data_IF_092973524214
#
_entry.id   IF_092973524214
#
_cell.length_a   1.000
_cell.length_b   1.000
_cell.length_c   1.000
_cell.angle_alpha   90.00
_cell.angle_beta   90.00
_cell.angle_gamma   90.00
#
_symmetry.space_group_name_H-M   'P 1'
#
loop_
_entity.id
_entity.type
_entity.pdbx_description
1 polymer ?
#
# COMPACT_ATOMS: atom_id res chain seq x y z
N UNK A 1 15.07 -13.77 3.23
CA UNK A 1 16.07 -12.42 2.60
C UNK A 1 15.31 -11.40 2.13
N UNK A 2 15.56 -10.20 2.99
CA UNK A 2 15.32 -9.09 2.33
C UNK A 2 15.16 -8.88 0.92
N UNK A 3 13.50 -8.50 0.32
CA UNK A 3 13.66 -8.24 -1.02
C UNK A 3 14.56 -6.98 -1.05
N UNK A 4 15.53 -6.53 -1.75
CA UNK A 4 16.63 -5.83 -2.12
C UNK A 4 15.79 -4.82 -2.31
N UNK A 5 15.73 -3.31 -1.12
CA UNK A 5 14.99 -2.46 -0.65
C UNK A 5 15.50 -1.09 -2.14
N UNK A 6 15.55 -1.63 -3.54
CA UNK A 6 16.31 -1.40 -4.80
C UNK A 6 15.17 -0.90 -5.43
N UNK A 7 13.89 -1.64 -5.58
CA UNK A 7 13.01 -1.42 -6.27
C UNK A 7 11.46 -2.13 -5.99
N UNK A 8 10.68 -1.26 -5.01
CA UNK A 8 9.58 -1.68 -4.97
C UNK A 8 8.84 -2.03 -5.62
N UNK A 9 7.92 -3.12 -5.80
CA UNK A 9 7.34 -3.73 -6.70
C UNK A 9 6.09 -3.59 -6.31
N UNK A 10 5.19 -3.01 -7.74
CA UNK A 10 3.25 -2.38 -7.58
C UNK A 10 3.08 -3.96 -8.49
N UNK A 11 2.20 -4.46 -7.77
CA UNK A 11 1.31 -5.66 -7.96
C UNK A 11 0.28 -5.53 -8.52
N UNK A 12 -0.81 -5.46 -9.44
CA UNK A 12 -2.41 -5.91 -9.35
C UNK A 12 -2.79 -7.00 -8.66
N UNK A 13 -4.04 -6.94 -7.96
CA UNK A 13 -4.08 -8.28 -7.19
C UNK A 13 -4.59 -9.99 -8.26
N UNK A 14 -4.87 -9.72 -9.52
CA UNK A 14 -4.31 -10.61 -10.76
C UNK A 14 -3.07 -11.13 -10.60
N UNK A 15 -1.98 -10.30 -10.48
CA UNK A 15 -0.74 -10.54 -10.06
C UNK A 15 0.02 -11.10 -8.95
N UNK A 16 -0.38 -10.70 -8.06
CA UNK A 16 -0.40 -11.70 -6.99
C UNK A 16 -1.00 -12.82 -6.41
N UNK A 17 -2.49 -12.94 -7.23
CA UNK A 17 -2.85 -14.22 -7.01
C UNK A 17 -1.96 -15.32 -8.00
N UNK A 18 -1.56 -15.12 -9.00
CA UNK A 18 -1.04 -15.61 -9.78
C UNK A 18 0.61 -16.15 -8.84
N UNK A 19 0.89 -15.20 -7.95
CA UNK A 19 2.60 -15.84 -7.42
C UNK A 19 2.02 -16.73 -6.02
N UNK A 20 0.70 -16.07 -5.73
CA UNK A 20 0.07 -17.55 -4.57
C UNK A 20 -0.35 -18.80 -4.80
N UNK A 21 -0.85 -18.79 -6.72
CA UNK A 21 -1.11 -20.10 -7.51
C UNK A 21 0.40 -20.80 -7.52
N UNK A 22 1.33 -20.22 -7.91
CA UNK A 22 2.74 -20.70 -8.70
C UNK A 22 3.30 -21.27 -6.60
N UNK A 23 3.20 -20.34 -5.71
CA UNK A 23 3.78 -21.06 -4.89
C UNK A 23 2.83 -22.55 -4.50
N UNK A 24 1.95 -22.65 -4.39
CA UNK A 24 1.17 -23.61 -4.62
C UNK A 24 1.93 -24.85 -5.25
N UNK A 25 2.04 -24.47 -6.46
CA UNK A 25 2.42 -25.61 -7.38
C UNK A 25 4.04 -26.03 -7.37
N UNK A 26 4.69 -25.20 -5.93
CA UNK A 26 5.67 -25.48 -5.71
C UNK A 26 5.59 -26.05 -4.33
N UNK A 27 4.55 -26.49 -3.98
CA UNK A 27 4.24 -27.04 -2.37
C UNK A 27 4.02 -25.96 -1.70
N UNK A 28 3.97 -25.40 -1.50
CA UNK A 28 3.86 -24.24 -0.50
C UNK A 28 2.47 -24.02 -0.39
N UNK A 29 1.48 -24.51 1.21
CA UNK A 29 0.18 -23.91 0.89
C UNK A 29 -0.17 -23.03 1.35
N UNK A 30 -1.64 -22.61 0.81
CA UNK A 30 -2.23 -21.50 1.25
C UNK A 30 -1.78 -21.09 3.03
N UNK A 31 -2.46 -21.63 3.60
CA UNK A 31 -1.94 -21.70 4.95
C UNK A 31 -0.95 -20.92 5.41
N UNK A 32 0.36 -21.54 4.35
CA UNK A 32 1.53 -21.33 5.40
C UNK A 32 1.75 -19.67 4.59
N UNK A 33 1.47 -19.31 4.05
CA UNK A 33 1.41 -17.98 2.62
C UNK A 33 0.91 -17.15 4.19
N UNK A 34 -0.52 -17.31 4.36
CA UNK A 34 -1.02 -16.83 5.80
C UNK A 34 -0.58 -17.07 6.65
N UNK A 35 -0.02 -17.95 7.15
CA UNK A 35 0.54 -17.82 8.79
C UNK A 35 1.56 -16.74 8.33
N UNK A 36 2.72 -16.69 7.44
CA UNK A 36 3.71 -15.89 6.85
C UNK A 36 3.47 -14.63 6.73
N UNK A 37 2.42 -14.28 6.32
CA UNK A 37 1.69 -12.79 5.47
C UNK A 37 1.51 -11.83 7.33
N UNK A 38 0.34 -12.75 7.88
CA UNK A 38 -0.16 -12.53 9.55
C UNK A 38 1.09 -12.43 10.23
N UNK A 39 1.92 -13.34 10.57
CA UNK A 39 2.91 -13.11 11.25
C UNK A 39 4.15 -12.20 10.93
N UNK A 40 4.12 -11.49 9.80
CA UNK A 40 5.34 -10.59 9.37
C UNK A 40 4.41 -9.08 10.15
N UNK A 41 2.88 -9.06 9.32
CA UNK A 41 2.12 -8.20 10.23
C UNK A 41 1.88 -7.68 11.91
N UNK A 42 1.71 -9.04 12.77
CA UNK A 42 1.95 -9.06 14.36
C UNK A 42 3.34 -8.46 14.81
N UNK A 43 4.63 -9.26 14.03
CA UNK A 43 5.48 -8.76 14.24
C UNK A 43 5.55 -7.37 13.96
N UNK A 44 5.27 -6.53 12.81
CA UNK A 44 5.39 -4.88 12.82
C UNK A 44 4.66 -4.02 13.81
N UNK A 45 3.31 -4.49 14.34
CA UNK A 45 2.80 -4.26 15.60
C UNK A 45 3.50 -4.20 16.27
N UNK A 46 3.71 -5.43 16.68
CA UNK A 46 4.38 -5.77 18.16
C UNK A 46 6.37 -5.05 18.20
N UNK A 47 6.72 -5.06 16.85
CA UNK A 47 8.28 -3.99 16.86
C UNK A 47 7.79 -2.24 17.29
N UNK A 48 6.38 -1.86 16.32
CA UNK A 48 6.32 -0.32 15.81
C UNK A 48 5.26 0.10 17.02
N UNK A 49 4.36 -0.48 17.43
CA UNK A 49 3.11 -0.01 18.46
C UNK A 49 3.12 -0.46 19.56
N UNK A 50 3.61 -1.49 19.78
CA UNK A 50 3.88 -1.93 21.13
C UNK A 50 2.39 -1.92 21.60
N UNK A 51 1.14 -2.47 21.20
CA UNK A 51 -0.11 -2.38 21.48
C UNK A 51 0.01 -3.26 23.10
N UNK A 52 -0.95 -2.82 24.28
CA UNK A 52 -1.31 -3.52 25.16
C UNK A 52 -2.46 -4.16 24.54
N UNK A 53 -3.07 -3.38 24.29
CA UNK A 53 -5.05 -3.54 23.62
C UNK A 53 -4.90 -3.55 22.40
N UNK A 54 -5.59 -4.84 21.96
CA UNK A 54 -5.80 -4.66 20.39
C UNK A 54 -7.27 -4.91 19.74
N UNK A 55 -7.67 -4.25 19.07
CA UNK A 55 -9.03 -4.60 18.91
C UNK A 55 -8.59 -5.13 17.20
N UNK A 56 -9.14 -6.33 16.63
CA UNK A 56 -9.15 -7.15 15.47
C UNK A 56 -10.33 -7.46 14.66
N UNK A 57 -10.69 -6.91 13.88
CA UNK A 57 -11.55 -7.43 13.08
C UNK A 57 -11.67 -8.37 11.98
N UNK A 58 -12.05 -9.03 11.90
CA UNK A 58 -12.23 -10.02 10.43
C UNK A 58 -13.30 -10.24 9.59
N UNK A 59 -12.85 -10.52 8.57
CA UNK A 59 -14.02 -10.15 7.17
C UNK A 59 -13.75 -11.87 6.79
N UNK A 60 -14.81 -12.02 5.71
CA UNK A 60 -14.66 -13.81 5.53
C UNK A 60 -14.10 -14.47 4.69
N UNK A 61 -13.38 -13.50 4.08
CA UNK A 61 -11.58 -13.67 3.04
C UNK A 61 -10.46 -14.22 3.22
N UNK A 62 -9.60 -14.22 2.62
CA UNK A 62 -7.78 -14.29 2.72
C UNK A 62 -7.83 -12.74 3.90
N UNK A 63 -7.74 -11.91 3.57
CA UNK A 63 -7.65 -10.69 4.75
C UNK A 63 -8.09 -11.22 6.43
N UNK A 64 -9.39 -11.88 6.32
CA UNK A 64 -9.77 -12.53 7.56
C UNK A 64 -8.81 -13.29 7.80
N UNK A 65 -8.24 -14.33 7.28
CA UNK A 65 -7.36 -15.42 7.92
C UNK A 65 -5.96 -14.64 8.62
N UNK A 66 -5.78 -13.94 7.40
CA UNK A 66 -4.51 -12.54 8.07
C UNK A 66 -4.29 -11.54 9.33
N UNK A 67 -5.88 -11.68 9.44
CA UNK A 67 -6.06 -10.93 10.72
C UNK A 67 -6.24 -11.57 11.69
N UNK A 68 -6.67 -13.29 11.69
CA UNK A 68 -7.12 -14.39 13.02
C UNK A 68 -5.16 -15.03 13.16
N UNK A 69 -4.27 -14.44 12.15
CA UNK A 69 -3.10 -14.81 12.32
C UNK A 69 -2.71 -13.74 13.42
N UNK A 70 -2.71 -12.45 13.16
CA UNK A 70 -2.47 -11.21 13.71
C UNK A 70 -2.98 -11.51 14.91
N UNK A 71 -4.30 -11.53 15.26
CA UNK A 71 -4.85 -11.78 16.90
C UNK A 71 -4.17 -12.98 17.11
N UNK A 72 -4.11 -13.93 16.98
CA UNK A 72 -3.22 -15.35 17.45
C UNK A 72 -2.01 -15.34 17.94
N UNK A 73 -1.19 -13.98 16.75
CA UNK A 73 0.40 -13.64 17.68
C UNK A 73 0.21 -12.93 18.56
N UNK A 74 -0.56 -11.69 18.46
CA UNK A 74 -1.00 -10.70 19.30
C UNK A 74 -1.04 -11.24 21.27
N UNK A 75 -1.95 -12.13 20.75
CA UNK A 75 -2.55 -13.08 22.24
C UNK A 75 -1.41 -13.78 22.93
N UNK A 76 -0.43 -14.43 21.68
CA UNK A 76 0.56 -15.72 22.28
C UNK A 76 1.64 -14.46 22.76
N UNK A 77 1.69 -13.28 22.47
CA UNK A 77 2.73 -12.13 22.84
C UNK A 77 2.31 -11.44 24.22
N UNK A 78 1.12 -11.47 24.75
CA UNK A 78 0.40 -11.11 25.98
C UNK A 78 0.03 -9.96 25.94
N UNK A 79 -0.16 -9.64 24.73
CA UNK A 79 -1.24 -8.31 24.13
C UNK A 79 -2.82 -8.48 24.55
N UNK A 80 -3.60 -8.17 25.26
CA UNK A 80 -5.14 -8.12 25.45
C UNK A 80 -6.01 -7.71 23.83
N UNK A 81 -5.97 -9.04 23.10
CA UNK A 81 -6.28 -8.59 21.34
C UNK A 81 -7.65 -9.51 21.86
N UNK A 82 -8.72 -8.16 21.57
CA UNK A 82 -10.27 -8.19 21.35
C UNK A 82 -10.84 -8.88 19.87
N UNK A 83 -11.15 -10.16 19.61
CA UNK A 83 -11.03 -10.11 18.03
C UNK A 83 -12.49 -10.51 17.72
N UNK A 84 -12.99 -9.77 16.79
CA UNK A 84 -14.70 -9.90 15.94
C UNK A 84 -15.01 -10.21 14.80
N UNK A 85 -15.56 -11.13 14.51
CA UNK A 85 -15.90 -11.11 13.42
C UNK A 85 -16.93 -11.01 12.73
N UNK A 86 -17.13 -9.95 12.07
CA UNK A 86 -17.95 -9.34 11.16
C UNK A 86 -18.29 -10.48 9.87
N UNK A 87 -18.03 -11.33 9.72
CA UNK A 87 -18.90 -12.64 8.76
C UNK A 87 -19.44 -13.59 10.10
N UNK A 88 -20.57 -13.95 9.34
CA UNK A 88 -20.73 -15.17 10.38
C UNK A 88 -19.45 -15.99 10.35
N UNK A 89 -19.07 -16.74 11.13
CA UNK A 89 -18.23 -18.27 11.02
C UNK A 89 -18.73 -18.97 10.17
N UNK A 90 -19.56 -19.16 9.17
CA UNK A 90 -20.09 -20.07 8.07
C UNK A 90 -19.55 -19.51 7.20
N UNK A 91 -19.22 -18.59 6.95
CA UNK A 91 -19.00 -18.10 5.77
C UNK A 91 -17.65 -17.63 5.59
N UNK A 92 -16.87 -18.17 6.36
CA UNK A 92 -15.42 -18.03 5.96
C UNK A 92 -15.05 -19.07 5.54
N UNK A 93 -13.94 -18.45 4.30
CA UNK A 93 -13.23 -19.19 3.43
C UNK A 93 -12.38 -20.59 4.67
N UNK A 94 -12.16 -21.41 3.83
CA UNK A 94 -11.70 -22.91 4.57
C UNK A 94 -10.18 -22.30 5.43
N UNK A 95 -9.53 -21.53 4.29
CA UNK A 95 -7.87 -20.89 5.09
C UNK A 95 -8.32 -20.28 6.22
N UNK A 96 -9.61 -18.83 6.20
CA UNK A 96 -10.06 -18.34 7.48
C UNK A 96 -9.94 -19.30 8.63
N UNK A 97 -10.86 -20.41 8.14
CA UNK A 97 -11.58 -21.25 8.77
C UNK A 97 -10.71 -22.17 10.10
N UNK A 98 -9.20 -22.83 9.34
CA UNK A 98 -8.31 -23.02 9.59
C UNK A 98 -7.90 -22.41 10.27
N UNK A 99 -7.61 -21.19 10.19
CA UNK A 99 -6.79 -19.97 11.62
C UNK A 99 -7.53 -19.70 12.67
N UNK A 100 -8.98 -19.59 12.05
CA UNK A 100 -9.89 -18.96 13.38
C UNK A 100 -9.84 -20.42 14.41
N UNK A 101 -9.63 -21.58 14.07
CA UNK A 101 -9.56 -22.70 14.62
C UNK A 101 -8.04 -22.97 15.57
N UNK A 102 -6.62 -22.74 14.43
CA UNK A 102 -5.85 -22.31 15.44
C UNK A 102 -5.46 -21.52 16.56
N UNK A 103 -6.28 -20.30 16.61
CA UNK A 103 -6.55 -18.82 17.39
C UNK A 103 -7.24 -20.10 19.03
N UNK A 104 -8.19 -20.43 18.77
CA UNK A 104 -9.39 -20.92 19.87
C UNK A 104 -8.57 -22.19 20.19
N UNK A 105 -7.66 -22.75 19.43
CA UNK A 105 -6.71 -23.81 20.00
C UNK A 105 -5.65 -23.03 21.36
N UNK A 106 -5.43 -21.38 21.57
CA UNK A 106 -4.68 -20.94 22.46
C UNK A 106 -5.61 -20.47 23.56
N UNK A 107 -6.95 -20.62 23.57
CA UNK A 107 -7.34 -19.96 24.34
C UNK A 107 -8.05 -18.91 24.36
N UNK A 108 -7.44 -18.25 23.17
CA UNK A 108 -8.08 -16.79 22.41
C UNK A 108 -9.62 -17.36 22.27
N UNK A 109 -10.49 -16.40 22.29
CA UNK A 109 -12.06 -16.27 21.47
C UNK A 109 -12.03 -15.00 20.37
N UNK A 110 -13.06 -15.32 19.44
CA UNK A 110 -13.52 -14.51 18.80
C UNK A 110 -14.84 -14.40 18.75
N UNK A 111 -15.61 -13.07 18.95
CA UNK A 111 -17.03 -12.67 19.05
C UNK A 111 -17.26 -12.47 17.87
N UNK A 112 -18.46 -13.57 17.53
CA UNK A 112 -19.53 -13.08 16.53
C UNK A 112 -20.59 -12.05 16.55
N UNK A 113 -19.95 -10.85 15.34
CA UNK A 113 -20.66 -9.35 15.68
C UNK A 113 -21.48 -9.46 14.23
N UNK A 114 -21.70 -10.29 13.47
CA UNK A 114 -21.95 -10.84 12.03
C UNK A 114 -23.26 -10.77 11.85
N UNK A 115 -24.11 -10.54 12.66
CA UNK A 115 -25.94 -9.82 13.15
C UNK A 115 -25.82 -9.63 14.07
N UNK A 116 -26.05 -8.02 14.63
CA UNK A 116 -26.25 -7.96 15.76
C UNK A 116 -26.07 -6.40 16.08
N UNK A 117 -25.77 -6.10 17.07
CA UNK A 117 -25.39 -4.66 17.95
C UNK A 117 -23.79 -4.98 17.65
N UNK A 118 -23.44 -3.34 17.42
CA UNK A 118 -21.51 -3.40 17.29
C UNK A 118 -21.55 -2.61 18.51
N UNK A 119 -22.51 -2.11 19.81
CA UNK A 119 -21.90 -2.14 20.76
C UNK A 119 -20.43 -2.61 21.47
N UNK A 120 -20.23 -3.77 21.82
CA UNK A 120 -19.49 -4.80 22.42
C UNK A 120 -18.10 -4.34 21.44
N UNK A 121 -18.25 -3.74 19.82
CA UNK A 121 -16.94 -3.25 19.46
C UNK A 121 -16.56 -1.75 19.58
N UNK A 122 -18.00 -1.00 19.98
CA UNK A 122 -17.57 0.51 20.59
C UNK A 122 -16.96 0.62 21.59
N UNK A 123 -17.29 -0.53 22.30
CA UNK A 123 -16.27 -0.67 23.95
C UNK A 123 -15.73 -0.78 24.14
N UNK A 124 -14.88 -2.09 23.27
CA UNK A 124 -13.51 -2.84 23.22
C UNK A 124 -12.57 -0.90 22.45
N UNK A 125 -13.20 -1.01 21.77
CA UNK A 125 -12.58 0.36 20.69
C UNK A 125 -11.75 1.86 22.34
N UNK A 126 -13.13 1.36 23.20
CA UNK A 126 -12.80 2.89 24.10
C UNK A 126 -11.25 2.92 24.61
N UNK A 127 -10.84 1.72 24.90
CA UNK A 127 -9.51 0.78 25.72
C UNK A 127 -8.53 0.78 24.46
N UNK A 128 -8.88 0.66 22.97
CA UNK A 128 -7.50 0.17 22.54
C UNK A 128 -6.50 1.17 22.17
N UNK A 129 -5.35 0.75 22.05
CA UNK A 129 -3.65 1.06 21.85
C UNK A 129 -4.02 1.07 19.78
N UNK A 130 -4.65 0.08 19.54
CA UNK A 130 -4.90 0.26 18.17
C UNK A 130 -6.09 -0.66 17.56
N UNK A 131 -6.71 -0.59 16.53
CA UNK A 131 -7.86 -1.51 15.81
C UNK A 131 -6.83 -1.86 14.52
N UNK A 132 -6.91 -3.55 14.01
CA UNK A 132 -6.38 -4.18 13.18
C UNK A 132 -7.74 -4.17 12.05
N UNK A 133 -7.67 -3.38 11.01
CA UNK A 133 -8.75 -3.87 9.75
C UNK A 133 -8.22 -4.73 8.90
N UNK A 134 -9.06 -6.00 9.39
CA UNK A 134 -9.09 -7.01 8.46
C UNK A 134 -10.07 -7.79 7.76
N UNK A 135 -11.56 -6.73 7.31
CA UNK A 135 -12.72 -7.18 6.55
C UNK A 135 -12.09 -7.77 5.46
N UNK A 136 -11.35 -6.48 4.75
CA UNK A 136 -11.16 -6.81 2.92
C UNK A 136 -9.94 -6.00 2.52
N UNK A 137 -9.39 -7.41 1.90
CA UNK A 137 -8.02 -6.82 1.20
C UNK A 137 -7.82 -6.31 -0.41
N UNK A 138 -7.22 -6.89 -1.46
CA UNK A 138 -7.14 -6.60 -2.64
C UNK A 138 -8.40 -7.45 -3.77
N UNK A 139 -9.25 -8.12 -2.95
CA UNK A 139 -10.31 -8.83 -3.54
C UNK A 139 -11.29 -8.46 -3.41
N UNK A 140 -11.65 -7.14 -3.09
CA UNK A 140 -12.97 -6.75 -2.79
C UNK A 140 -13.14 -5.91 -4.12
N UNK A 141 -14.30 -6.43 -5.11
CA UNK A 141 -14.71 -5.63 -5.99
C UNK A 141 -15.88 -4.82 -6.15
N UNK A 142 -17.14 -4.84 -4.64
CA UNK A 142 -17.89 -4.62 -4.53
C UNK A 142 -18.01 -4.00 -3.17
N UNK A 143 -18.84 -2.79 -3.68
CA UNK A 143 -19.29 -2.10 -2.26
C UNK A 143 -19.57 -2.57 -1.19
N UNK A 144 -18.74 -2.12 0.22
CA UNK A 144 -19.15 -2.45 1.35
C UNK A 144 -20.94 -2.05 1.58
N UNK A 145 -21.43 -3.61 2.34
CA UNK A 145 -22.64 -3.08 3.03
C UNK A 145 -23.04 -3.60 4.33
N UNK A 146 -24.19 -3.26 5.04
CA UNK A 146 -25.10 -4.29 6.00
C UNK A 146 -23.72 -4.11 7.10
N UNK A 147 -22.72 -5.01 7.61
CA UNK A 147 -22.64 -5.09 8.86
C UNK A 147 -21.10 -4.59 8.64
N UNK A 148 -20.54 -4.70 7.54
CA UNK A 148 -18.99 -4.29 7.45
C UNK A 148 -19.26 -3.00 7.17
N UNK A 149 -19.88 -2.12 6.43
CA UNK A 149 -20.35 -0.79 6.17
C UNK A 149 -20.68 -0.18 7.49
N UNK A 150 -21.14 -0.74 8.57
CA UNK A 150 -21.70 -0.08 9.89
C UNK A 150 -20.05 -0.08 10.78
N UNK A 151 -19.68 -1.01 10.68
CA UNK A 151 -18.01 -1.62 11.42
C UNK A 151 -17.07 -0.61 10.82
N UNK A 152 -16.85 -0.71 9.59
CA UNK A 152 -15.97 0.89 8.64
C UNK A 152 -16.25 2.44 9.32
N UNK A 153 -17.77 2.36 9.43
CA UNK A 153 -18.05 3.59 10.04
C UNK A 153 -17.37 3.95 11.63
N UNK A 154 -17.90 2.79 12.57
CA UNK A 154 -17.02 2.76 13.85
C UNK A 154 -15.90 3.31 14.24
N UNK A 155 -15.21 2.78 12.55
CA UNK A 155 -13.25 2.93 12.86
C UNK A 155 -13.36 4.13 12.60
N UNK A 156 -13.75 4.85 11.63
CA UNK A 156 -13.69 6.22 11.32
C UNK A 156 -13.99 6.85 12.25
N UNK A 157 -14.95 7.16 13.14
CA UNK A 157 -15.53 7.40 14.13
C UNK A 157 -14.69 7.84 15.20
N UNK A 158 -13.81 6.58 15.59
CA UNK A 158 -13.05 6.20 16.60
C UNK A 158 -11.34 7.01 16.33
N UNK A 159 -11.24 7.37 17.57
CA UNK A 159 -9.71 8.36 17.55
C UNK A 159 -8.55 7.24 17.21
N UNK A 160 -8.86 5.67 17.53
CA UNK A 160 -7.97 4.73 17.91
C UNK A 160 -6.97 4.42 16.56
N UNK A 161 -5.96 4.40 16.66
CA UNK A 161 -4.81 3.91 15.84
C UNK A 161 -5.50 3.25 14.77
N UNK A 162 -5.75 3.10 13.45
CA UNK A 162 -6.17 2.50 12.61
C UNK A 162 -5.03 1.44 11.88
N UNK A 163 -4.89 0.22 11.75
CA UNK A 163 -3.88 -0.63 10.77
C UNK A 163 -4.71 -1.58 10.16
N UNK A 164 -4.85 -1.24 8.56
CA UNK A 164 -5.13 -2.13 7.79
C UNK A 164 -4.30 -3.12 7.18
N UNK A 165 -4.85 -4.41 7.03
CA UNK A 165 -4.34 -5.45 6.55
C UNK A 165 -4.16 -5.35 4.54
N UNK A 166 -3.58 -5.50 4.40
CA UNK A 166 -3.04 -5.53 2.65
C UNK A 166 -3.67 -4.20 1.82
N UNK A 167 -5.18 -3.96 2.15
CA UNK A 167 -5.49 -2.72 1.53
C UNK A 167 -6.52 -2.26 2.98
N UNK A 168 -6.66 -0.86 2.76
CA UNK A 168 -7.99 -0.51 3.91
C UNK A 168 -9.25 -0.98 3.12
N UNK A 169 -10.10 -1.51 4.00
CA UNK A 169 -11.11 -2.25 3.49
C UNK A 169 -11.54 -1.24 2.85
N UNK A 170 -12.64 -1.24 2.05
CA UNK A 170 -13.68 -0.23 1.12
C UNK A 170 -12.76 -0.30 -0.42
N UNK A 171 -11.54 -0.25 -0.36
CA UNK A 171 -10.76 0.40 -1.58
C UNK A 171 -10.81 -0.88 -2.80
N UNK A 172 -10.70 -0.42 -4.27
CA UNK A 172 -10.21 -0.42 -5.39
C UNK A 172 -9.13 -1.01 -5.66
N UNK A 173 -8.20 -1.95 -5.10
CA UNK A 173 -7.01 -2.56 -5.50
C UNK A 173 -5.74 -1.88 -6.68
N UNK A 174 -7.00 -1.93 -8.03
CA UNK A 174 -6.08 -1.96 -8.96
C UNK A 174 -6.25 -0.55 -10.00
N UNK A 175 -7.31 0.07 -9.52
CA UNK A 175 -8.22 0.91 -10.14
C UNK A 175 -7.92 2.51 -9.15
N UNK A 176 -7.33 2.52 -7.90
CA UNK A 176 -7.17 3.25 -6.72
C UNK A 176 -8.45 3.91 -6.42
N UNK A 177 -9.57 3.66 -6.58
CA UNK A 177 -10.44 4.17 -6.11
C UNK A 177 -11.59 3.77 -4.98
N UNK A 178 -12.08 4.75 -4.36
CA UNK A 178 -12.74 3.83 -3.54
C UNK A 178 -14.35 3.74 -3.97
N UNK A 179 -14.80 2.18 -3.08
CA UNK A 179 -15.53 1.35 -3.56
C UNK A 179 -16.88 2.05 -2.56
N UNK A 180 -17.31 3.36 -2.56
CA UNK A 180 -18.47 3.31 -1.47
C UNK A 180 -17.57 4.14 -0.18
N UNK A 181 -17.86 3.68 0.71
CA UNK A 181 -17.34 3.48 2.15
C UNK A 181 -16.13 2.56 2.62
N UNK A 182 -14.96 3.39 3.16
CA UNK A 182 -13.54 2.72 3.24
C UNK A 182 -13.54 3.15 4.69
N UNK A 183 -12.67 2.60 4.94
CA UNK A 183 -11.60 2.46 6.14
C UNK A 183 -10.61 3.73 5.83
N UNK A 184 -10.17 4.98 6.65
CA UNK A 184 -9.59 5.62 6.86
C UNK A 184 -8.40 4.93 7.72
N UNK A 185 -7.11 4.63 6.86
CA UNK A 185 -6.12 3.85 7.95
C UNK A 185 -5.07 4.95 8.27
N UNK A 186 -4.32 4.96 9.40
CA UNK A 186 -3.02 5.73 10.04
C UNK A 186 -2.33 4.83 9.24
N UNK A 187 -2.35 3.45 9.38
CA UNK A 187 -1.06 2.64 9.20
C UNK A 187 -1.77 1.58 7.91
N UNK A 188 -1.06 1.37 6.79
CA UNK A 188 -1.44 0.08 5.64
C UNK A 188 -0.09 -0.55 5.63
N UNK A 189 -0.59 -1.77 5.99
CA UNK A 189 0.19 -2.86 5.87
C UNK A 189 -0.06 -3.79 4.42
N UNK A 190 0.93 -3.47 3.52
CA UNK A 190 1.23 -4.28 2.08
C UNK A 190 1.41 -5.51 1.93
N UNK A 191 0.76 -6.61 2.25
CA UNK A 191 1.54 -7.66 2.40
C UNK A 191 1.80 -8.28 0.70
N UNK A 192 3.55 -8.63 1.38
CA UNK A 192 4.29 -8.72 0.35
C UNK A 192 4.64 -7.66 -0.77
N UNK A 193 4.07 -7.10 -1.40
CA UNK A 193 3.75 -6.31 -2.10
C UNK A 193 3.19 -4.64 -2.27
N UNK A 194 3.79 -3.60 -2.98
CA UNK A 194 2.20 -2.92 -2.86
C UNK A 194 1.16 -2.98 -4.07
N UNK A 195 -0.02 -2.53 -4.00
CA UNK A 195 -0.93 -2.17 -4.88
C UNK A 195 -0.73 -1.08 -5.59
N UNK A 196 -2.08 -0.77 -6.72
CA UNK A 196 -1.85 0.34 -7.37
C UNK A 196 -2.58 1.39 -5.84
N UNK A 197 -3.83 1.20 -5.42
CA UNK A 197 -4.51 1.61 -4.60
C UNK A 197 -3.37 2.39 -3.75
N UNK A 198 -2.39 1.93 -2.91
CA UNK A 198 -1.18 2.80 -2.03
C UNK A 198 -0.97 3.97 -2.76
N UNK A 199 -0.93 4.21 -4.07
CA UNK A 199 -0.02 5.28 -4.59
C UNK A 199 -1.12 5.95 -5.34
N UNK A 200 -1.95 5.55 -6.02
CA UNK A 200 -3.29 6.35 -6.84
C UNK A 200 -4.74 6.71 -5.94
N UNK A 201 -4.92 8.64 -6.39
CA UNK A 201 -5.85 8.99 -5.59
C UNK A 201 -7.08 8.46 -6.37
N UNK A 202 -8.26 8.32 -5.54
CA UNK A 202 -8.35 9.13 -4.20
C UNK A 202 -7.82 7.83 -3.04
N UNK A 203 -7.88 6.82 -3.52
CA UNK A 203 -7.36 5.40 -2.37
C UNK A 203 -6.44 5.28 -1.36
N UNK A 204 -5.87 6.36 -1.76
CA UNK A 204 -3.85 6.03 -1.19
C UNK A 204 -4.37 7.20 -0.19
N UNK A 205 -5.27 8.35 -0.04
CA UNK A 205 -5.69 9.07 0.71
C UNK A 205 -6.10 8.13 1.94
N UNK A 206 -6.41 7.10 1.46
CA UNK A 206 -7.44 6.48 2.49
C UNK A 206 -6.04 5.31 3.84
N UNK A 207 -4.65 5.06 3.07
CA UNK A 207 -4.01 3.97 3.17
C UNK A 207 -2.95 4.68 4.50
N UNK A 208 -2.87 5.77 4.87
CA UNK A 208 -1.95 6.49 5.46
C UNK A 208 -0.43 6.41 5.58
N UNK A 209 0.11 5.76 6.46
CA UNK A 209 1.24 5.52 6.06
C UNK A 209 1.97 3.66 5.91
N UNK A 210 1.73 3.75 4.77
CA UNK A 210 1.89 2.59 3.89
C UNK A 210 3.68 1.52 4.26
N UNK A 211 3.56 0.78 4.87
CA UNK A 211 4.48 -0.26 5.32
C UNK A 211 4.66 -1.62 4.59
N UNK A 212 5.42 -1.97 3.60
CA UNK A 212 5.12 -3.32 2.77
C UNK A 212 6.17 -4.53 4.23
N UNK A 213 5.13 -5.68 4.14
CA UNK A 213 5.37 -6.62 5.32
C UNK A 213 5.87 -7.78 4.56
N UNK A 214 6.89 -8.79 4.96
CA UNK A 214 7.01 -10.18 4.01
C UNK A 214 5.94 -10.65 4.11
N UNK A 215 6.24 -11.57 3.15
CA UNK A 215 5.33 -13.20 2.71
C UNK A 215 6.70 -13.75 2.38
N UNK A 216 7.09 -15.24 2.69
CA UNK A 216 7.45 -16.46 2.79
C UNK A 216 7.38 -16.72 1.59
N UNK A 217 7.01 -15.66 0.18
CA UNK A 217 7.29 -16.86 -1.54
C UNK A 217 8.22 -17.31 -1.75
N UNK A 218 8.43 -18.43 -2.48
CA UNK A 218 9.66 -19.70 -2.75
C UNK A 218 10.19 -18.27 -3.70
N UNK A 219 11.52 -18.03 -4.16
CA UNK A 219 12.01 -17.86 -5.14
C UNK A 219 11.55 -18.03 -6.47
N UNK A 220 11.33 -19.35 -6.83
CA UNK A 220 11.03 -20.01 -7.89
C UNK A 220 9.57 -19.67 -8.40
N UNK A 221 8.72 -19.13 -7.30
CA UNK A 221 7.60 -18.27 -7.81
C UNK A 221 7.47 -17.27 -8.06
N UNK A 222 8.69 -16.22 -7.85
CA UNK A 222 8.89 -15.22 -8.25
C UNK A 222 9.92 -15.37 -9.15
N UNK A 223 10.48 -16.16 -9.69
CA UNK A 223 10.75 -16.60 -11.10
C UNK A 223 10.26 -15.82 -12.53
N UNK A 224 10.82 -15.27 -13.00
CA UNK A 224 9.58 -14.47 -14.63
C UNK A 224 8.72 -13.71 -13.96
N UNK A 225 8.36 -12.91 -13.26
CA UNK A 225 7.37 -12.62 -12.48
C UNK A 225 7.65 -10.97 -13.08
N UNK A 226 7.02 -10.12 -13.38
CA UNK A 226 6.97 -8.78 -13.94
C UNK A 226 6.09 -7.86 -13.02
N UNK A 227 6.76 -6.83 -12.32
CA UNK A 227 5.62 -6.05 -11.63
C UNK A 227 5.07 -5.22 -12.53
N UNK A 228 3.65 -4.49 -12.29
CA UNK A 228 3.04 -3.87 -13.16
C UNK A 228 3.91 -2.41 -12.87
N UNK A 229 4.62 -2.16 -12.10
CA UNK A 229 4.57 -0.96 -11.94
C UNK A 229 5.86 -0.67 -10.69
N UNK A 230 7.17 -0.27 -10.63
CA UNK A 230 8.25 0.04 -9.66
C UNK A 230 7.95 1.32 -9.24
N UNK A 231 8.11 1.35 -7.93
CA UNK A 231 7.99 2.87 -7.25
C UNK A 231 9.38 3.31 -7.62
N UNK A 232 9.36 4.79 -7.68
CA UNK A 232 10.79 5.61 -8.22
C UNK A 232 11.20 6.08 -7.14
N UNK A 233 12.35 5.16 -6.38
CA UNK A 233 13.00 5.32 -5.21
C UNK A 233 14.32 5.63 -5.59
N UNK A 234 14.76 6.90 -4.52
CA UNK A 234 16.36 7.84 -4.95
C UNK A 234 17.05 6.55 -4.83
N UNK A 235 17.77 5.47 -4.54
CA UNK A 235 18.62 4.78 -4.92
C UNK A 235 18.75 4.09 -6.48
N UNK A 236 17.48 4.26 -6.71
CA UNK A 236 17.11 3.61 -8.72
C UNK A 236 17.45 4.54 -9.44
N UNK A 237 16.89 6.11 -8.94
CA UNK A 237 16.97 7.35 -9.87
C UNK A 237 18.52 7.38 -9.73
N UNK A 238 19.06 7.63 -8.63
CA UNK A 238 20.49 7.62 -9.12
C UNK A 238 21.42 6.92 -9.45
N UNK A 239 21.50 6.01 -10.01
CA UNK A 239 21.64 4.68 -10.51
C UNK A 239 21.45 5.13 -12.09
N UNK A 240 20.58 5.69 -12.54
CA UNK A 240 19.50 6.36 -13.78
C UNK A 240 19.96 7.70 -14.35
N UNK A 241 20.66 8.63 -13.53
CA UNK A 241 21.52 9.87 -13.49
C UNK A 241 23.07 9.48 -14.52
N UNK A 242 23.08 10.16 -15.99
CA UNK A 242 24.30 10.01 -16.16
C UNK A 242 25.40 10.56 -15.99
N UNK A 243 26.32 9.91 -16.09
CA UNK A 243 27.61 10.29 -15.86
C UNK A 243 28.68 12.01 -16.00
N UNK A 244 28.76 12.58 -15.02
CA UNK A 244 29.38 14.46 -15.71
C UNK A 244 30.97 14.03 -16.00
N UNK A 245 31.17 13.73 -16.80
CA UNK A 245 33.31 13.69 -17.11
C UNK A 245 33.57 14.66 -17.11
N UNK A 246 34.70 14.55 -16.15
CA UNK A 246 35.42 15.65 -16.12
C UNK A 246 36.21 16.84 -17.37
N UNK A 247 36.05 16.22 -18.27
CA UNK A 247 36.85 16.52 -19.33
C UNK A 247 35.53 17.10 -20.22
N UNK A 248 34.31 16.40 -20.31
CA UNK A 248 33.23 17.03 -20.80
C UNK A 248 33.14 18.38 -21.34
N UNK A 249 32.55 19.06 -22.40
CA UNK A 249 32.45 19.91 -23.03
C UNK A 249 30.52 20.74 -23.38
N UNK A 250 30.19 21.98 -23.72
CA UNK A 250 28.90 21.48 -23.91
C UNK A 250 28.14 20.94 -24.93
N UNK A 251 28.66 20.25 -25.99
CA UNK A 251 28.39 19.38 -26.94
C UNK A 251 27.90 18.10 -26.16
N UNK A 252 29.01 17.42 -25.59
CA UNK A 252 28.97 16.06 -24.84
C UNK A 252 27.91 16.08 -23.74
N UNK A 253 27.17 17.09 -23.41
CA UNK A 253 26.01 17.05 -22.48
C UNK A 253 24.67 17.26 -23.23
N UNK A 254 24.68 16.87 -24.60
CA UNK A 254 23.67 16.77 -25.33
C UNK A 254 23.05 18.51 -25.63
N UNK A 255 22.02 18.18 -26.46
CA UNK A 255 21.78 19.59 -26.78
C UNK A 255 19.93 19.94 -27.07
N UNK A 256 19.32 20.72 -26.34
CA UNK A 256 17.75 20.77 -26.30
C UNK A 256 17.10 21.43 -27.13
N UNK A 257 16.06 21.46 -27.83
CA UNK A 257 14.94 23.11 -28.64
C UNK A 257 13.97 22.45 -27.65
N UNK A 258 13.52 23.93 -26.80
CA UNK A 258 12.38 24.38 -26.28
C UNK A 258 11.28 25.43 -27.22
N UNK A 259 10.22 24.46 -27.76
CA UNK A 259 9.80 25.16 -28.56
C UNK A 259 8.03 25.65 -27.23
N UNK A 260 8.34 26.73 -27.04
CA UNK A 260 7.59 27.40 -26.39
C UNK A 260 7.27 28.69 -26.21
N UNK A 261 6.64 29.61 -25.17
CA UNK A 261 6.02 30.79 -25.42
C UNK A 261 5.17 31.45 -26.14
N UNK A 262 4.00 31.99 -25.44
CA UNK A 262 3.11 32.99 -25.98
C UNK A 262 3.07 34.68 -25.48
N UNK A 263 1.79 35.43 -25.98
CA UNK A 263 1.35 36.45 -25.01
C UNK A 263 0.57 35.81 -23.82
N UNK A 264 1.19 35.84 -22.61
CA UNK A 264 0.80 36.07 -21.72
C UNK A 264 1.45 34.53 -20.56
N UNK A 265 2.17 33.79 -21.40
CA UNK A 265 2.71 32.66 -21.57
C UNK A 265 4.42 32.28 -21.54
N UNK A 266 5.26 33.64 -21.19
CA UNK A 266 6.42 33.65 -21.27
C UNK A 266 7.28 32.88 -20.50
N UNK A 267 6.34 32.79 -18.89
CA UNK A 267 6.62 32.20 -18.35
C UNK A 267 6.79 30.57 -18.55
N UNK A 268 6.33 29.90 -18.93
CA UNK A 268 6.86 28.20 -19.34
C UNK A 268 7.40 28.12 -20.24
N UNK A 269 7.90 29.02 -21.07
CA UNK A 269 8.97 28.80 -21.88
C UNK A 269 10.62 29.27 -20.53
N UNK A 270 10.63 30.00 -19.71
CA UNK A 270 11.23 30.40 -19.02
C UNK A 270 11.77 28.59 -18.11
N UNK A 271 10.51 28.25 -17.63
CA UNK A 271 10.45 27.17 -16.34
C UNK A 271 11.30 26.40 -17.38
N UNK A 272 10.74 26.01 -18.68
CA UNK A 272 11.23 24.66 -19.38
C UNK A 272 12.96 24.79 -19.29
N UNK A 273 12.90 26.26 -19.80
CA UNK A 273 14.83 26.09 -20.57
C UNK A 273 15.81 26.04 -19.15
N UNK A 274 15.26 26.74 -17.98
CA UNK A 274 16.02 26.48 -16.66
C UNK A 274 15.71 25.16 -16.51
N UNK A 275 14.98 24.29 -16.25
CA UNK A 275 15.02 23.11 -15.78
C UNK A 275 15.97 22.29 -16.60
N UNK A 276 15.78 22.62 -18.04
CA UNK A 276 16.55 21.80 -19.01
C UNK A 276 18.45 22.08 -18.96
N UNK A 277 18.86 23.15 -18.49
CA UNK A 277 20.16 23.73 -18.06
C UNK A 277 20.26 22.66 -16.34
N UNK A 278 19.27 22.84 -15.74
CA UNK A 278 19.27 22.59 -14.17
C UNK A 278 19.65 20.73 -14.44
N UNK A 279 19.12 19.95 -15.11
CA UNK A 279 19.09 19.29 -15.34
C UNK A 279 20.36 18.89 -16.12
N UNK A 280 21.61 19.59 -16.91
CA UNK A 280 22.62 19.61 -17.07
C UNK A 280 22.41 19.67 -19.00
N UNK A 281 21.80 19.67 -19.27
CA UNK A 281 21.97 20.15 -20.87
C UNK A 281 23.07 21.10 -21.16
N UNK A 282 24.03 20.88 -22.06
CA UNK A 282 25.26 21.22 -22.49
C UNK A 282 24.42 22.80 -22.96
N UNK A 283 23.74 22.75 -24.13
CA UNK A 283 23.08 23.83 -24.76
C UNK A 283 22.04 23.85 -24.87
N UNK A 284 21.18 25.01 -24.47
CA UNK A 284 19.31 25.00 -24.53
C UNK A 284 19.12 26.05 -25.54
N UNK A 285 18.53 25.60 -26.77
CA UNK A 285 17.84 26.83 -27.73
C UNK A 285 16.68 27.16 -27.45
N UNK A 286 16.15 28.22 -27.10
CA UNK A 286 14.11 28.20 -27.09
C UNK A 286 13.86 28.82 -28.73
N UNK A 287 12.84 28.34 -29.04
CA UNK A 287 12.14 28.85 -30.14
C UNK A 287 10.83 29.08 -29.30
N UNK A 288 10.36 30.78 -29.66
CA UNK A 288 9.29 31.18 -29.19
C UNK A 288 8.85 32.59 -30.24
N UNK A 289 7.23 33.20 -30.04
CA UNK A 289 7.29 33.97 -31.28
C UNK A 289 8.14 35.32 -30.89
N UNK A 290 8.34 35.82 -31.79
CA UNK A 290 9.17 36.94 -32.22
C UNK A 290 8.17 38.24 -31.06
N UNK A 291 7.40 38.13 -30.60
CA UNK A 291 6.49 38.73 -30.18
C UNK A 291 6.67 39.06 -28.20
N UNK A 292 7.03 37.88 -28.36
CA UNK A 292 7.51 37.79 -26.44
C UNK A 292 9.10 37.69 -26.54
N UNK A 293 10.03 37.74 -27.84
CA UNK A 293 11.31 37.66 -27.16
C UNK A 293 12.05 38.51 -26.88
N UNK A 294 11.61 39.88 -26.67
CA UNK A 294 12.69 40.69 -25.54
C UNK A 294 12.20 40.81 -24.12
N UNK A 295 11.15 39.99 -23.74
CA UNK A 295 10.80 39.48 -22.41
C UNK A 295 11.83 37.76 -22.37
N UNK A 296 11.95 37.30 -23.14
CA UNK A 296 12.26 36.01 -22.56
C UNK A 296 14.29 36.36 -22.55
N UNK A 297 14.86 37.02 -23.64
CA UNK A 297 15.77 37.87 -23.87
C UNK A 297 16.48 38.22 -22.69
N UNK A 298 15.84 38.99 -21.83
CA UNK A 298 16.01 39.82 -20.47
C UNK A 298 15.82 38.59 -19.36
N UNK A 299 14.97 37.35 -19.45
CA UNK A 299 15.14 36.90 -18.60
C UNK A 299 16.15 35.51 -18.62
N UNK A 300 16.28 35.21 -19.69
CA UNK A 300 16.98 33.48 -19.99
C UNK A 300 18.27 33.89 -20.74
N UNK A 301 19.71 35.06 -20.45
CA UNK A 301 20.34 35.39 -21.20
C UNK A 301 21.30 34.33 -20.81
N UNK A 302 21.02 32.92 -20.60
CA UNK A 302 22.13 31.68 -20.70
C UNK A 302 21.57 30.35 -22.07
N UNK A 303 20.28 31.05 -22.66
CA UNK A 303 19.46 30.34 -23.50
C UNK A 303 19.92 31.29 -25.16
#
# INVERSE_FOLDING_TARGET
MSFDHEDRWVLQASDQAELDRRAEEEGIAQDALMESAGRSAADWLLEHLRPHRAVVLVGPGGNGGDALVVARRLHEAGVDAHTFLVAPSDALSTAAERMLNRLRGTGAGARDVSAGDLGELEDALLDADCVVDGLFGSGLTRALDGQYLAAVGRLNDSTVPTVSLDLPSGLASDRGALLGGAVCADITLAMAFLKPAHLLYPAAARCGNVAVVGVDYPRSALSDATPWARVCEQAGIRRRLPERQAAGHKGTFGRVLVVAGARGMTGAAMLCCRAAFRAGAGLVTLAAPASVNPILEGALPET
#
